data_IF_217501654065
#
_entry.id   IF_217501654065
#
_cell.length_a   1.000
_cell.length_b   1.000
_cell.length_c   1.000
_cell.angle_alpha   90.00
_cell.angle_beta   90.00
_cell.angle_gamma   90.00
#
_symmetry.space_group_name_H-M   'P 1'
#
loop_
_entity.id
_entity.type
_entity.pdbx_description
1 polymer ?
#
# COMPACT_ATOMS: atom_id res chain seq x y z
N UNK A 1 10.32 45.20 -5.38
CA UNK A 1 8.73 45.65 -5.35
C UNK A 1 7.91 44.94 -4.71
N UNK A 2 6.99 45.73 -3.49
CA UNK A 2 6.33 44.88 -2.57
C UNK A 2 5.47 44.00 -3.18
N UNK A 3 5.04 42.93 -3.20
CA UNK A 3 3.55 42.20 -2.94
C UNK A 3 3.54 41.52 -1.95
N UNK A 4 2.58 42.30 -0.97
CA UNK A 4 1.96 41.70 0.48
C UNK A 4 0.52 41.45 0.54
N UNK A 5 0.22 40.01 0.22
CA UNK A 5 -1.25 39.10 0.50
C UNK A 5 -1.09 38.75 2.10
N UNK A 6 -2.30 39.72 2.65
CA UNK A 6 -2.95 39.44 3.44
C UNK A 6 -4.03 38.61 3.90
N UNK A 7 -4.03 37.18 4.30
CA UNK A 7 -5.03 36.58 4.89
C UNK A 7 -5.80 36.51 6.40
N UNK A 8 -6.76 37.39 6.28
CA UNK A 8 -6.96 37.22 7.71
C UNK A 8 -7.83 35.96 8.20
N UNK A 9 -8.12 35.50 9.11
CA UNK A 9 -9.04 34.98 9.99
C UNK A 9 -10.14 33.88 9.21
N UNK A 10 -9.56 32.58 10.01
CA UNK A 10 -10.59 30.76 9.74
C UNK A 10 -10.19 30.07 10.01
N UNK A 11 -10.34 29.88 11.53
CA UNK A 11 -9.77 28.91 12.10
C UNK A 11 -10.73 27.52 12.18
N UNK A 12 -9.58 26.27 11.42
CA UNK A 12 -10.58 25.06 11.43
C UNK A 12 -9.59 24.26 12.48
N UNK A 13 -10.14 23.30 13.36
CA UNK A 13 -9.68 23.02 14.81
C UNK A 13 -9.45 21.46 14.08
N UNK A 14 -8.14 21.28 14.43
CA UNK A 14 -7.78 19.83 14.58
C UNK A 14 -8.19 19.56 15.60
N UNK A 15 -9.47 18.19 15.47
CA UNK A 15 -9.56 17.57 16.35
C UNK A 15 -8.86 15.88 16.11
N UNK A 16 -7.60 15.26 16.72
CA UNK A 16 -7.01 14.12 16.69
C UNK A 16 -8.81 13.20 16.58
N UNK A 17 -9.36 12.84 16.15
CA UNK A 17 -9.70 11.76 16.44
C UNK A 17 -9.64 10.37 15.40
N UNK A 18 -9.41 9.01 16.15
CA UNK A 18 -8.60 7.77 15.83
C UNK A 18 -8.50 7.39 14.41
N UNK A 19 -7.46 6.77 14.05
CA UNK A 19 -7.56 5.93 12.65
C UNK A 19 -8.87 4.82 12.61
N UNK A 20 -9.89 5.24 11.90
CA UNK A 20 -10.84 4.59 11.39
C UNK A 20 -10.17 3.05 10.82
N UNK A 21 -10.62 2.05 11.51
CA UNK A 21 -10.21 0.96 10.65
C UNK A 21 -11.19 0.92 9.53
N UNK A 22 -10.36 0.75 8.21
CA UNK A 22 -11.38 0.72 6.69
C UNK A 22 -12.17 -0.33 6.45
N UNK A 23 -11.94 -1.36 7.34
CA UNK A 23 -12.67 -2.78 7.50
C UNK A 23 -14.04 -2.79 8.22
N UNK A 24 -13.98 -1.21 8.85
CA UNK A 24 -15.74 -0.89 9.38
C UNK A 24 -16.55 0.26 8.38
N UNK A 25 -15.75 0.25 7.61
CA UNK A 25 -16.25 1.57 6.72
C UNK A 25 -17.80 0.29 5.55
N UNK A 26 -17.03 -0.99 5.47
CA UNK A 26 -17.61 -2.14 4.56
C UNK A 26 -18.64 -2.62 5.59
N UNK A 27 -18.81 -2.79 6.51
CA UNK A 27 -19.58 -3.58 7.52
C UNK A 27 -20.81 -3.14 7.80
N UNK A 28 -21.53 -1.86 7.18
CA UNK A 28 -22.96 -0.93 7.37
C UNK A 28 -23.85 -0.82 6.06
N UNK A 29 -24.24 -2.51 5.75
CA UNK A 29 -25.24 -2.34 4.95
C UNK A 29 -25.79 -4.19 4.65
N UNK A 30 -26.43 -4.88 5.37
CA UNK A 30 -27.38 -5.96 5.05
C UNK A 30 -28.50 -6.38 5.93
N UNK A 31 -29.96 -5.86 6.48
CA UNK A 31 -30.88 -6.61 7.05
C UNK A 31 -32.04 -6.50 6.08
N UNK A 32 -32.90 -8.09 6.32
CA UNK A 32 -33.97 -8.51 6.13
C UNK A 32 -34.03 -9.42 5.13
N UNK A 33 -34.77 -10.67 4.59
CA UNK A 33 -35.27 -11.89 5.99
C UNK A 33 -35.29 -13.17 5.36
N UNK A 34 -35.51 -14.06 6.03
CA UNK A 34 -36.44 -15.33 6.33
C UNK A 34 -36.89 -16.04 5.13
N UNK A 35 -36.81 -17.73 5.15
CA UNK A 35 -37.48 -18.40 4.17
C UNK A 35 -36.98 -19.95 4.97
N UNK A 36 -37.54 -20.93 5.27
CA UNK A 36 -37.40 -21.87 5.58
C UNK A 36 -37.48 -23.19 4.68
N UNK A 37 -36.85 -23.97 4.77
CA UNK A 37 -36.78 -25.27 4.29
C UNK A 37 -36.02 -26.32 4.50
N UNK A 38 -36.20 -27.64 4.33
CA UNK A 38 -34.95 -28.35 5.20
C UNK A 38 -34.18 -29.06 4.30
N UNK A 39 -33.09 -28.76 4.67
CA UNK A 39 -31.48 -28.89 4.09
C UNK A 39 -31.00 -30.50 4.13
N UNK A 40 -31.40 -30.59 2.65
CA UNK A 40 -31.11 -31.69 2.47
C UNK A 40 -29.18 -31.78 2.30
N UNK A 41 -28.66 -33.16 2.59
CA UNK A 41 -27.12 -32.69 2.48
C UNK A 41 -26.58 -32.59 1.22
N UNK A 42 -25.70 -31.11 1.28
CA UNK A 42 -25.41 -30.63 0.21
C UNK A 42 -24.46 -29.26 0.79
N UNK A 43 -23.48 -29.77 1.72
CA UNK A 43 -22.71 -29.01 1.88
C UNK A 43 -21.41 -29.24 2.52
N UNK A 44 -20.37 -29.99 1.62
CA UNK A 44 -19.07 -30.39 2.50
C UNK A 44 -17.63 -29.61 1.55
N UNK A 45 -17.93 -29.26 0.27
CA UNK A 45 -17.04 -28.57 -0.86
C UNK A 45 -17.38 -27.14 -0.09
N UNK A 46 -18.43 -26.32 0.02
CA UNK A 46 -18.49 -24.84 0.57
C UNK A 46 -17.90 -24.61 1.59
N UNK A 47 -17.47 -25.42 2.31
CA UNK A 47 -16.59 -25.10 3.68
C UNK A 47 -15.23 -25.67 3.65
N UNK A 48 -14.65 -26.03 2.46
CA UNK A 48 -12.93 -26.12 2.29
C UNK A 48 -11.84 -24.65 1.51
N UNK A 49 -10.92 -24.90 1.43
CA UNK A 49 -10.27 -23.91 1.20
C UNK A 49 -10.72 -24.03 -0.58
N UNK A 50 -10.74 -25.27 -1.15
CA UNK A 50 -10.77 -25.06 -2.62
C UNK A 50 -12.35 -24.78 -2.56
N UNK A 51 -13.34 -24.58 -2.09
CA UNK A 51 -14.98 -24.76 -2.20
C UNK A 51 -14.96 -22.73 -1.89
N UNK A 52 -13.99 -22.52 -1.27
CA UNK A 52 -14.14 -20.80 -1.21
C UNK A 52 -13.54 -20.43 -2.10
N UNK A 53 -12.14 -20.84 -2.47
CA UNK A 53 -11.52 -20.32 -3.62
C UNK A 53 -12.65 -20.29 -4.55
N UNK A 54 -12.89 -21.48 -5.41
CA UNK A 54 -13.63 -21.15 -6.33
C UNK A 54 -14.93 -20.40 -5.98
N UNK A 55 -15.48 -20.64 -5.23
CA UNK A 55 -16.86 -19.52 -4.85
C UNK A 55 -16.48 -18.11 -5.26
N UNK A 56 -15.38 -17.85 -4.28
CA UNK A 56 -14.91 -16.39 -4.77
C UNK A 56 -14.10 -15.76 -5.91
N UNK A 57 -13.19 -16.93 -6.86
CA UNK A 57 -13.13 -16.63 -8.33
C UNK A 57 -13.78 -16.63 -9.08
N UNK A 58 -15.05 -17.32 -9.02
CA UNK A 58 -16.13 -17.46 -9.64
C UNK A 58 -16.95 -16.01 -9.71
N UNK A 59 -16.71 -15.04 -8.30
CA UNK A 59 -17.55 -14.13 -8.20
C UNK A 59 -16.92 -13.23 -8.53
N UNK A 60 -15.67 -12.89 -8.36
CA UNK A 60 -14.47 -11.37 -8.91
C UNK A 60 -14.62 -11.45 -10.47
N UNK A 61 -14.70 -12.73 -11.43
CA UNK A 61 -14.90 -12.85 -12.19
C UNK A 61 -15.95 -11.97 -12.81
N UNK A 62 -17.41 -12.67 -12.26
CA UNK A 62 -18.50 -11.83 -13.18
C UNK A 62 -18.73 -10.55 -12.68
N UNK A 63 -17.91 -9.89 -11.01
CA UNK A 63 -17.78 -8.15 -10.72
C UNK A 63 -16.94 -7.85 -11.90
N UNK A 64 -15.65 -8.55 -13.21
CA UNK A 64 -15.05 -7.95 -13.62
C UNK A 64 -13.85 -7.64 -12.18
N UNK A 65 -13.91 -7.73 -11.36
CA UNK A 65 -12.30 -7.61 -10.66
C UNK A 65 -11.01 -7.87 -11.17
N UNK A 66 -10.52 -7.16 -11.56
CA UNK A 66 -8.63 -7.22 -11.96
C UNK A 66 -7.88 -8.63 -10.99
N UNK A 67 -7.39 -9.47 -11.17
CA UNK A 67 -6.57 -10.65 -11.01
C UNK A 67 -7.36 -11.17 -10.06
N UNK A 68 -8.38 -12.06 -10.30
CA UNK A 68 -9.52 -12.91 -10.10
C UNK A 68 -8.56 -13.66 -8.69
N UNK A 69 -8.31 -14.40 -9.42
CA UNK A 69 -7.25 -15.60 -9.07
C UNK A 69 -6.15 -15.41 -7.66
N UNK A 70 -5.28 -14.59 -8.21
CA UNK A 70 -4.08 -13.91 -7.54
C UNK A 70 -4.98 -13.13 -6.38
N UNK A 71 -6.29 -12.52 -6.38
CA UNK A 71 -7.09 -11.66 -5.04
C UNK A 71 -7.26 -12.81 -4.51
N UNK A 72 -8.11 -14.17 -4.48
CA UNK A 72 -8.50 -15.10 -3.86
C UNK A 72 -7.59 -15.84 -3.12
N UNK A 73 -6.44 -16.24 -3.96
CA UNK A 73 -5.32 -17.00 -3.12
C UNK A 73 -4.44 -16.39 -1.98
N UNK A 74 -4.01 -14.79 -2.12
CA UNK A 74 -3.93 -14.57 -1.22
C UNK A 74 -4.29 -13.80 -0.25
N UNK A 75 -5.73 -13.92 -0.13
CA UNK A 75 -7.02 -14.04 0.66
C UNK A 75 -6.70 -14.99 1.83
N UNK A 76 -6.95 -16.29 1.10
CA UNK A 76 -6.74 -17.38 1.52
C UNK A 76 -5.58 -17.57 2.47
N UNK A 77 -4.45 -17.26 1.69
CA UNK A 77 -3.37 -17.36 2.34
C UNK A 77 -3.07 -17.21 3.69
N UNK A 78 -3.13 -15.55 3.63
CA UNK A 78 -3.71 -14.43 4.91
C UNK A 78 -4.07 -14.88 5.66
N UNK A 79 -5.39 -15.04 5.59
CA UNK A 79 -6.24 -16.02 6.93
C UNK A 79 -5.99 -16.65 7.20
N UNK A 80 -5.33 -17.64 6.42
CA UNK A 80 -4.53 -19.18 7.03
C UNK A 80 -3.25 -18.93 7.45
N UNK A 81 -2.93 -17.98 7.84
CA UNK A 81 -1.56 -17.67 8.26
C UNK A 81 -0.37 -18.42 7.48
N UNK A 82 -0.48 -18.57 6.49
CA UNK A 82 0.63 -19.48 5.31
C UNK A 82 1.69 -18.47 5.07
N UNK A 83 3.33 -19.14 4.59
CA UNK A 83 4.61 -18.71 4.66
C UNK A 83 3.81 -17.70 2.89
N UNK A 84 3.32 -18.18 1.83
CA UNK A 84 2.85 -17.31 1.15
C UNK A 84 1.67 -17.49 0.26
N UNK A 85 1.22 -17.38 -0.98
CA UNK A 85 -0.11 -17.80 -1.92
C UNK A 85 0.40 -19.70 -2.65
N UNK A 86 1.83 -19.90 -2.86
CA UNK A 86 2.28 -20.78 -2.88
C UNK A 86 1.51 -21.80 -2.69
N UNK A 87 2.01 -22.11 -1.04
CA UNK A 87 1.50 -22.78 -0.38
C UNK A 87 -0.16 -23.61 -0.08
N UNK A 88 -1.27 -22.70 -0.42
CA UNK A 88 -2.69 -22.55 -0.82
C UNK A 88 -3.21 -23.62 -1.40
N UNK A 89 -2.24 -24.99 -2.19
CA UNK A 89 -1.92 -25.92 -3.11
C UNK A 89 -2.11 -26.67 -2.08
N UNK A 90 -1.50 -27.39 -0.97
CA UNK A 90 -1.39 -28.35 -0.51
C UNK A 90 -2.47 -28.48 0.47
N UNK A 91 -3.02 -27.15 1.57
CA UNK A 91 -4.65 -26.69 1.70
C UNK A 91 -5.90 -27.32 0.81
N UNK A 92 -5.73 -27.47 -0.11
CA UNK A 92 -7.52 -27.71 -0.59
C UNK A 92 -8.09 -28.31 -0.23
N UNK A 93 -7.68 -29.52 0.13
CA UNK A 93 -8.79 -30.53 0.83
C UNK A 93 -9.18 -29.46 3.08
N UNK A 94 -8.59 -28.76 2.85
CA UNK A 94 -8.46 -28.57 4.56
C UNK A 94 -9.55 -27.49 4.86
N UNK A 95 -10.59 -28.26 5.98
CA UNK A 95 -11.86 -27.41 6.40
C UNK A 95 -11.38 -26.00 7.15
N UNK A 96 -12.17 -25.18 6.45
CA UNK A 96 -12.20 -23.42 7.40
C UNK A 96 -12.85 -24.06 8.09
N UNK A 97 -12.61 -23.00 9.73
CA UNK A 97 -13.32 -22.78 10.84
C UNK A 97 -14.23 -21.73 10.16
N UNK A 98 -15.39 -21.42 11.04
CA UNK A 98 -16.34 -20.41 10.51
C UNK A 98 -15.69 -18.94 10.67
N UNK A 99 -14.95 -18.91 11.74
CA UNK A 99 -14.20 -17.51 11.82
C UNK A 99 -13.11 -17.08 10.38
N UNK A 100 -12.60 -18.09 9.91
CA UNK A 100 -11.73 -18.22 9.03
C UNK A 100 -12.41 -17.65 7.55
N UNK A 101 -13.84 -18.75 7.42
CA UNK A 101 -14.64 -18.16 6.76
C UNK A 101 -15.25 -16.86 6.47
N UNK A 102 -15.58 -16.32 7.86
CA UNK A 102 -15.96 -15.30 7.83
C UNK A 102 -15.33 -13.86 7.78
N UNK A 103 -13.71 -14.41 7.49
CA UNK A 103 -12.82 -13.60 7.56
C UNK A 103 -12.47 -13.44 5.94
N UNK A 104 -12.20 -14.41 5.60
CA UNK A 104 -12.16 -14.11 3.82
C UNK A 104 -12.99 -13.77 3.57
N UNK A 105 -14.68 -13.66 3.41
CA UNK A 105 -15.49 -13.18 3.00
C UNK A 105 -15.58 -11.78 3.78
N UNK A 106 -15.38 -11.01 4.36
CA UNK A 106 -15.02 -9.70 4.68
C UNK A 106 -13.58 -9.47 3.97
N UNK A 107 -12.95 -9.70 3.94
CA UNK A 107 -11.71 -9.69 3.58
C UNK A 107 -12.18 -9.63 1.21
N UNK A 108 -12.92 -10.25 1.19
CA UNK A 108 -13.77 -10.57 -0.26
C UNK A 108 -14.60 -9.41 -0.51
N UNK A 109 -15.35 -9.12 0.00
CA UNK A 109 -16.21 -7.79 0.51
C UNK A 109 -15.97 -6.18 -0.18
N UNK A 110 -14.46 -6.83 0.74
CA UNK A 110 -13.66 -5.42 0.08
C UNK A 110 -12.86 -5.12 -0.87
N UNK A 111 -12.32 -6.38 -1.49
CA UNK A 111 -12.21 -6.55 -3.17
C UNK A 111 -13.09 -6.54 -3.81
N UNK A 112 -14.30 -6.47 -3.87
CA UNK A 112 -15.70 -6.17 -4.67
C UNK A 112 -15.56 -5.13 -4.05
N UNK A 113 -15.59 -4.51 -3.43
CA UNK A 113 -15.53 -2.78 -3.25
C UNK A 113 -14.41 -1.72 -4.14
N UNK A 114 -13.80 -2.70 -5.00
CA UNK A 114 -12.57 -2.21 -5.76
C UNK A 114 -11.25 -1.97 -5.03
N UNK A 115 -11.25 -2.14 -3.22
CA UNK A 115 -9.90 -1.83 -2.46
C UNK A 115 -8.73 -2.57 -3.39
N UNK A 116 -7.53 -2.56 -3.62
CA UNK A 116 -6.48 -3.06 -3.75
C UNK A 116 -6.11 -3.89 -2.81
N UNK A 117 -5.38 -4.79 -3.37
CA UNK A 117 -5.30 -6.16 -2.32
C UNK A 117 -4.46 -6.16 -1.34
N UNK A 118 -3.59 -5.48 -1.56
CA UNK A 118 -2.07 -5.05 -0.69
C UNK A 118 -3.04 -4.29 0.32
N UNK A 119 -3.77 -3.21 0.70
CA UNK A 119 -5.06 -2.06 1.35
C UNK A 119 -5.35 -3.51 2.50
N UNK A 120 -6.14 -4.61 1.63
CA UNK A 120 -6.97 -5.35 2.22
C UNK A 120 -5.73 -6.31 3.35
N UNK A 121 -4.85 -6.76 2.82
CA UNK A 121 -3.87 -7.65 3.65
C UNK A 121 -2.91 -7.05 4.55
N UNK A 122 -2.69 -5.46 4.26
CA UNK A 122 -2.52 -4.19 4.90
C UNK A 122 -0.65 -4.29 5.21
N UNK A 123 -0.23 -5.48 4.17
CA UNK A 123 0.99 -5.70 4.23
C UNK A 123 1.24 -6.35 2.85
N UNK A 124 2.52 -6.46 1.96
CA UNK A 124 2.85 -6.76 0.90
C UNK A 124 4.34 -6.65 0.98
N UNK A 125 4.91 -7.51 0.59
CA UNK A 125 6.61 -7.55 -0.39
C UNK A 125 6.93 -6.74 -1.33
N UNK A 126 7.94 -6.33 -0.68
CA UNK A 126 8.97 -5.32 -2.23
C UNK A 126 10.21 -5.58 -1.65
N UNK A 127 10.93 -6.38 -2.93
CA UNK A 127 11.94 -7.06 -3.10
C UNK A 127 11.78 -8.37 -1.56
N UNK A 128 12.71 -7.81 -0.99
CA UNK A 128 13.40 -8.89 0.63
C UNK A 128 12.74 -8.35 1.40
N UNK A 129 11.90 -7.30 1.26
CA UNK A 129 11.03 -6.65 2.90
C UNK A 129 9.79 -7.04 2.57
N UNK A 130 9.15 -7.21 3.51
CA UNK A 130 7.65 -7.25 3.42
C UNK A 130 7.14 -5.61 4.24
N UNK A 131 6.09 -4.89 3.84
CA UNK A 131 6.45 -3.36 4.02
C UNK A 131 4.84 -3.44 4.53
N UNK A 132 4.27 -2.79 5.61
CA UNK A 132 2.93 -2.15 5.68
C UNK A 132 2.40 -1.45 4.34
N UNK A 133 1.17 -1.63 4.00
CA UNK A 133 0.29 -0.43 3.09
C UNK A 133 -0.98 0.08 3.78
N UNK A 134 -1.32 0.92 3.69
CA UNK A 134 -2.00 1.78 4.19
C UNK A 134 -2.89 2.69 3.23
N UNK A 135 -4.15 2.49 2.92
CA UNK A 135 -5.05 3.81 1.82
C UNK A 135 -4.80 5.57 2.57
N UNK A 136 -4.20 6.51 2.27
CA UNK A 136 -4.27 6.36 0.29
C UNK A 136 -2.66 6.32 -0.43
N UNK A 137 -1.25 6.09 0.78
CA UNK A 137 -0.42 6.09 0.20
C UNK A 137 0.02 4.89 -0.67
N UNK A 138 0.72 5.36 -2.03
CA UNK A 138 1.40 5.22 -3.08
C UNK A 138 1.83 3.67 -2.96
N UNK A 139 0.85 2.71 -3.44
CA UNK A 139 1.71 1.24 -3.36
C UNK A 139 3.02 1.14 -4.43
N UNK A 140 3.63 0.15 -4.02
CA UNK A 140 4.93 0.66 -4.48
C UNK A 140 4.81 -0.53 -5.99
N UNK A 141 5.13 -0.21 -7.36
CA UNK A 141 5.08 -0.81 -8.02
C UNK A 141 5.90 -1.83 -8.65
N UNK A 142 6.29 -2.89 -9.50
CA UNK A 142 7.33 -3.85 -10.10
C UNK A 142 8.59 -2.44 -10.38
N UNK A 143 8.16 -1.74 -11.28
CA UNK A 143 9.03 -1.16 -12.11
C UNK A 143 9.75 -0.31 -10.82
N UNK A 144 9.28 0.29 -9.76
CA UNK A 144 10.00 0.80 -8.74
C UNK A 144 10.98 -0.44 -8.02
N UNK A 145 10.88 -1.95 -8.02
CA UNK A 145 11.70 -2.85 -7.67
C UNK A 145 12.72 -2.39 -8.84
N UNK A 146 12.68 -2.35 -10.13
CA UNK A 146 13.70 -2.43 -11.04
C UNK A 146 14.40 -0.71 -10.94
N UNK A 147 14.28 0.12 -10.60
CA UNK A 147 14.65 1.35 -10.36
C UNK A 147 15.68 1.02 -9.22
N UNK A 148 15.23 0.48 -8.22
CA UNK A 148 16.04 -0.12 -6.50
C UNK A 148 17.65 -0.76 -7.34
N UNK A 149 17.17 -2.14 -7.72
CA UNK A 149 18.19 -2.66 -8.29
C UNK A 149 18.86 -2.09 -9.48
N UNK A 150 18.81 -1.02 -10.07
CA UNK A 150 19.82 -0.30 -10.65
C UNK A 150 20.32 0.35 -10.20
N UNK A 151 20.02 0.60 -8.79
CA UNK A 151 20.40 2.01 -7.82
C UNK A 151 21.70 0.69 -7.41
N UNK A 152 21.01 -0.05 -7.10
CA UNK A 152 21.97 -0.73 -6.45
C UNK A 152 23.49 -1.83 -6.84
N UNK A 153 22.97 -1.62 -8.33
CA UNK A 153 23.93 -2.43 -9.36
C UNK A 153 25.35 -1.31 -9.47
N UNK A 154 24.24 0.54 -9.51
CA UNK A 154 25.63 1.33 -9.44
C UNK A 154 26.39 1.58 -8.42
N UNK A 155 26.12 1.46 -7.04
CA UNK A 155 26.13 1.87 -5.93
C UNK A 155 27.36 0.69 -5.01
N UNK A 156 28.74 1.52 -4.60
CA UNK A 156 29.47 -0.02 -3.79
C UNK A 156 28.73 0.21 -2.43
N UNK A 157 27.99 -1.33 -2.42
CA UNK A 157 27.35 -1.29 -0.90
C UNK A 157 28.24 -1.21 0.52
N UNK A 158 29.85 -1.29 -0.15
CA UNK A 158 30.58 -0.76 1.04
C UNK A 158 31.19 0.30 1.45
N UNK A 159 30.63 1.25 0.40
CA UNK A 159 31.16 2.64 1.03
C UNK A 159 29.97 3.36 1.78
N UNK A 160 30.93 4.16 2.46
CA UNK A 160 29.92 4.97 3.15
C UNK A 160 28.59 5.87 2.06
N UNK A 161 27.51 5.81 1.93
CA UNK A 161 26.48 6.47 0.75
C UNK A 161 25.27 6.94 1.94
N UNK A 162 25.74 8.60 1.16
CA UNK A 162 24.83 9.51 2.27
C UNK A 162 23.21 9.92 1.05
N UNK A 163 22.13 9.13 1.18
CA UNK A 163 21.28 9.92 0.11
C UNK A 163 20.15 10.66 0.56
N UNK A 164 19.08 10.98 -0.68
CA UNK A 164 18.07 11.70 -0.04
C UNK A 164 17.08 11.11 -1.01
N UNK A 165 15.98 10.77 -0.89
CA UNK A 165 14.53 9.96 -1.44
C UNK A 165 13.70 11.00 -1.27
N UNK A 166 13.03 11.33 -2.59
CA UNK A 166 11.79 12.49 -2.64
C UNK A 166 10.83 11.91 -3.18
N UNK A 167 9.63 12.24 -2.12
CA UNK A 167 8.18 11.26 -2.52
C UNK A 167 8.65 10.01 -2.20
N UNK A 168 9.04 9.52 -0.44
CA UNK A 168 9.03 8.43 -0.10
C UNK A 168 7.72 7.58 0.05
N UNK A 169 6.28 7.70 -0.28
CA UNK A 169 5.74 7.01 0.03
C UNK A 169 5.41 6.47 1.45
N UNK A 170 6.00 5.02 0.75
CA UNK A 170 5.73 3.44 1.94
C UNK A 170 7.08 3.74 2.28
N UNK A 171 8.14 4.22 2.08
CA UNK A 171 9.67 3.86 2.38
C UNK A 171 10.33 2.78 1.72
N UNK A 172 9.34 2.32 0.49
CA UNK A 172 10.05 1.16 -0.18
C UNK A 172 11.27 1.04 -0.50
N UNK A 173 11.74 1.92 -1.59
CA UNK A 173 13.57 2.84 -1.85
C UNK A 173 14.20 2.88 -0.97
N UNK A 174 13.74 3.61 0.08
CA UNK A 174 14.82 4.28 1.24
C UNK A 174 15.17 2.84 1.84
N UNK A 175 14.03 1.98 2.03
CA UNK A 175 14.36 0.70 2.91
C UNK A 175 15.04 -0.14 2.42
N UNK A 176 15.22 -0.47 1.12
CA UNK A 176 15.43 -1.36 0.06
C UNK A 176 17.08 -0.70 0.09
N UNK A 177 17.46 0.15 -0.53
CA UNK A 177 18.49 0.60 -0.22
C UNK A 177 19.19 0.14 1.05
N UNK A 178 19.16 1.34 1.83
CA UNK A 178 19.60 0.84 3.52
C UNK A 178 19.38 -0.54 3.43
N UNK A 179 18.90 -1.34 3.26
CA UNK A 179 18.73 -3.02 3.46
C UNK A 179 20.35 -3.65 2.96
N UNK A 180 20.42 -3.48 1.62
CA UNK A 180 21.51 -3.79 0.91
C UNK A 180 23.02 -3.00 0.95
N UNK A 181 23.02 -2.02 1.48
CA UNK A 181 23.82 -1.31 1.50
C UNK A 181 23.75 -0.62 3.02
N UNK A 182 24.76 -1.85 3.67
CA UNK A 182 24.62 -1.70 5.19
C UNK A 182 25.33 -0.34 5.80
N UNK A 183 26.44 0.26 5.60
CA UNK A 183 26.80 1.27 5.58
C UNK A 183 26.43 2.47 5.39
N UNK A 184 25.42 3.05 4.18
CA UNK A 184 24.65 3.78 4.01
C UNK A 184 23.73 4.22 5.07
N UNK A 185 23.12 5.32 5.03
CA UNK A 185 22.60 6.18 6.04
C UNK A 185 21.44 7.44 4.92
N UNK A 186 20.26 7.43 5.00
CA UNK A 186 19.63 8.33 4.22
C UNK A 186 18.17 9.29 4.61
N UNK A 187 18.12 10.40 4.18
CA UNK A 187 16.88 11.08 4.19
C UNK A 187 15.91 10.81 3.07
N UNK A 188 14.51 11.04 4.05
CA UNK A 188 13.54 10.17 2.63
C UNK A 188 12.42 11.90 3.18
N UNK A 189 11.63 12.33 2.33
CA UNK A 189 10.96 13.94 2.15
C UNK A 189 9.56 13.27 1.65
N UNK A 190 8.68 13.70 1.80
CA UNK A 190 7.13 13.25 1.27
C UNK A 190 6.25 14.46 1.72
N UNK A 191 5.47 14.93 1.32
CA UNK A 191 4.64 15.99 1.56
C UNK A 191 3.09 15.65 2.07
N UNK A 192 2.96 14.82 2.17
CA UNK A 192 1.96 13.55 2.59
C UNK A 192 2.70 13.64 4.12
N UNK A 193 1.70 13.60 4.88
CA UNK A 193 1.82 13.29 6.93
C UNK A 193 1.48 12.01 6.89
N UNK A 194 0.78 11.14 5.69
CA UNK A 194 0.68 9.55 6.06
C UNK A 194 1.69 8.84 5.31
N UNK A 195 2.10 9.57 4.60
CA UNK A 195 2.94 8.70 3.97
C UNK A 195 4.45 8.58 4.93
N UNK A 196 4.87 10.02 5.54
CA UNK A 196 5.91 10.19 6.70
C UNK A 196 5.64 9.22 7.44
N UNK A 197 4.65 8.96 8.22
CA UNK A 197 4.12 7.78 8.94
C UNK A 197 4.45 6.78 8.51
N UNK A 198 3.80 6.19 7.73
CA UNK A 198 4.22 4.77 6.89
C UNK A 198 5.70 4.32 6.93
N UNK A 199 6.15 5.18 6.14
CA UNK A 199 7.92 5.34 6.12
C UNK A 199 8.37 4.83 7.56
N UNK A 200 8.25 5.97 8.67
CA UNK A 200 8.56 5.48 10.18
C UNK A 200 7.92 4.21 10.58
N UNK A 201 7.00 3.78 10.09
CA UNK A 201 6.58 2.46 11.08
C UNK A 201 7.33 1.56 10.00
N UNK A 202 7.35 1.29 8.71
CA UNK A 202 7.92 0.37 7.93
C UNK A 202 9.99 0.42 8.24
N UNK A 203 9.77 1.66 8.54
CA UNK A 203 11.47 1.71 9.18
C UNK A 203 12.29 0.98 10.41
N UNK A 204 11.22 1.07 11.08
CA UNK A 204 10.73 0.70 12.22
C UNK A 204 10.65 -1.26 12.54
N UNK A 205 9.88 -1.16 11.85
CA UNK A 205 9.56 -2.96 11.56
C UNK A 205 10.76 -3.82 10.90
N UNK A 206 10.96 -3.29 9.84
CA UNK A 206 12.44 -3.63 9.40
C UNK A 206 13.78 -3.48 10.13
N UNK A 207 13.92 -2.76 11.25
CA UNK A 207 14.88 -2.60 11.86
C UNK A 207 15.90 -1.44 11.32
N UNK A 208 15.57 -0.37 10.45
CA UNK A 208 16.58 0.31 9.62
C UNK A 208 16.10 2.25 9.91
N UNK A 209 15.13 2.34 11.08
CA UNK A 209 14.65 3.71 11.26
C UNK A 209 16.08 4.06 12.12
N UNK A 210 17.09 3.77 12.63
CA UNK A 210 18.30 4.65 12.85
C UNK A 210 18.69 4.78 11.76
N UNK A 211 18.89 4.48 10.42
CA UNK A 211 19.21 4.60 9.34
C UNK A 211 18.66 5.97 8.64
N UNK A 212 17.57 6.25 8.52
CA UNK A 212 16.92 6.56 7.96
C UNK A 212 16.42 7.96 8.95
N UNK A 213 16.15 9.04 8.52
CA UNK A 213 15.10 10.31 8.96
C UNK A 213 14.57 10.76 7.88
N UNK A 214 13.58 11.09 8.33
CA UNK A 214 12.11 11.18 7.49
C UNK A 214 11.35 12.55 7.93
N UNK A 215 11.16 13.68 7.04
CA UNK A 215 10.51 15.01 7.10
C UNK A 215 9.62 15.02 6.09
N UNK A 216 8.59 15.43 6.77
CA UNK A 216 7.21 16.18 5.88
C UNK A 216 7.69 17.48 5.40
N UNK A 217 7.68 17.42 3.87
CA UNK A 217 8.27 18.54 3.20
C UNK A 217 7.66 18.26 1.74
N UNK A 218 7.08 19.78 1.31
CA UNK A 218 7.28 19.32 -0.70
C UNK A 218 7.91 19.91 -1.32
N UNK A 219 8.67 19.24 -1.79
CA UNK A 219 10.13 20.18 -2.61
C UNK A 219 8.97 20.75 -4.17
N UNK A 220 9.18 22.42 -4.01
CA UNK A 220 9.01 23.13 -4.80
C UNK A 220 10.04 23.96 -5.11
N UNK A 221 10.95 24.62 -4.58
CA UNK A 221 11.94 25.28 -4.57
C UNK A 221 13.20 24.33 -4.03
N UNK A 222 13.39 24.26 -2.74
CA UNK A 222 14.39 24.05 -2.03
C UNK A 222 13.63 22.95 -1.28
N UNK A 223 15.08 22.66 -0.12
CA UNK A 223 14.71 21.59 1.09
C UNK A 223 14.50 22.35 1.99
N UNK A 224 13.99 21.17 3.31
CA UNK A 224 13.78 22.41 4.62
C UNK A 224 15.19 22.57 4.43
N UNK A 225 14.75 23.99 5.65
CA UNK A 225 15.75 24.98 5.91
C UNK A 225 16.56 24.37 6.82
N UNK A 226 16.38 23.07 7.78
CA UNK A 226 17.18 21.84 8.37
C UNK A 226 18.09 21.31 7.78
N UNK A 227 17.78 21.16 6.10
CA UNK A 227 18.64 20.27 5.12
C UNK A 227 19.24 21.15 4.25
N UNK A 228 19.34 22.72 3.96
CA UNK A 228 19.82 23.70 3.49
C UNK A 228 20.95 23.35 2.97
N UNK A 229 21.83 22.76 3.66
CA UNK A 229 23.14 23.00 3.58
C UNK A 229 23.53 21.44 3.58
N UNK A 230 22.88 20.77 3.24
CA UNK A 230 22.90 19.37 3.55
C UNK A 230 24.17 18.75 1.83
N UNK A 231 24.89 18.38 1.90
CA UNK A 231 24.91 17.75 0.84
C UNK A 231 24.77 16.05 0.53
N UNK A 232 24.41 15.38 -0.68
CA UNK A 232 24.03 13.70 -1.01
C UNK A 232 24.70 13.68 -1.84
N UNK A 233 25.68 12.32 -1.61
CA UNK A 233 26.04 11.42 -2.62
C UNK A 233 25.09 11.27 -3.63
N UNK A 234 23.81 10.55 -3.31
CA UNK A 234 22.71 10.33 -4.29
C UNK A 234 21.57 10.88 -3.93
N UNK A 235 20.49 11.34 -5.24
CA UNK A 235 19.28 11.77 -4.71
C UNK A 235 18.23 10.60 -5.87
N UNK A 236 17.20 9.88 -5.17
CA UNK A 236 16.52 9.06 -5.70
C UNK A 236 15.03 9.75 -5.48
N UNK A 237 14.27 9.54 -6.74
CA UNK A 237 12.71 9.56 -7.06
C UNK A 237 11.99 8.84 -7.09
N UNK A 238 10.55 8.69 -6.55
CA UNK A 238 9.52 7.76 -8.31
C UNK A 238 8.82 9.07 -7.60
N UNK A 239 9.15 10.04 -8.70
CA UNK A 239 8.16 11.43 -8.34
C UNK A 239 6.61 10.98 -9.47
N UNK A 240 5.69 11.61 -9.24
CA UNK A 240 4.47 11.35 -9.78
C UNK A 240 4.06 11.79 -11.12
N UNK A 241 4.30 10.83 -12.46
CA UNK A 241 4.63 11.00 -13.58
C UNK A 241 3.22 10.91 -14.64
N UNK A 242 1.85 10.83 -14.06
CA UNK A 242 0.63 10.12 -14.84
C UNK A 242 0.26 11.53 -15.22
N UNK A 243 -0.16 12.43 -16.52
CA UNK A 243 -0.59 13.05 -17.05
C UNK A 243 -1.73 13.08 -16.71
N UNK A 244 -2.14 14.65 -16.35
CA UNK A 244 -3.54 15.04 -15.20
C UNK A 244 -4.56 14.52 -16.13
N UNK A 245 -4.78 14.73 -17.45
CA UNK A 245 -5.55 14.35 -18.62
C UNK A 245 -6.12 12.86 -18.29
N UNK A 246 -5.07 12.17 -17.73
CA UNK A 246 -5.28 10.61 -17.92
C UNK A 246 -5.61 10.27 -16.37
N UNK A 247 -5.81 11.22 -15.45
CA UNK A 247 -6.43 11.25 -13.88
C UNK A 247 -7.28 10.18 -14.05
N UNK A 248 -8.89 10.79 -14.59
CA UNK A 248 -10.24 10.02 -15.03
C UNK A 248 -10.11 9.01 -15.52
N UNK A 249 -9.05 8.44 -16.08
CA UNK A 249 -8.82 7.06 -16.95
C UNK A 249 -8.11 6.05 -16.08
N UNK A 250 -7.94 6.16 -15.19
CA UNK A 250 -7.25 5.34 -14.08
C UNK A 250 -8.30 4.38 -13.68
N UNK A 251 -7.42 3.29 -13.48
CA UNK A 251 -8.59 1.74 -12.78
C UNK A 251 -9.44 2.33 -11.38
N UNK A 252 -10.34 1.97 -10.86
CA UNK A 252 -10.87 1.97 -9.41
C UNK A 252 -10.52 2.07 -8.39
N UNK A 253 -9.72 1.24 -8.68
CA UNK A 253 -8.71 0.54 -7.85
C UNK A 253 -7.96 1.91 -7.60
N UNK A 254 -7.13 2.46 -7.96
CA UNK A 254 -6.00 3.47 -7.81
C UNK A 254 -6.98 4.98 -7.65
N UNK A 255 -8.19 5.35 -8.75
CA UNK A 255 -8.69 6.48 -8.28
C UNK A 255 -9.30 6.30 -7.07
N UNK A 256 -9.87 5.51 -6.78
CA UNK A 256 -10.85 5.41 -5.14
C UNK A 256 -9.92 5.57 -3.96
N UNK A 257 -8.23 4.58 -3.85
CA UNK A 257 -7.86 4.57 -2.58
C UNK A 257 -6.36 4.96 -2.79
N UNK A 258 -6.11 5.52 -3.61
CA UNK A 258 -5.09 6.15 -3.98
C UNK A 258 -4.40 7.62 -3.62
N UNK A 259 -4.01 8.20 -3.15
CA UNK A 259 -4.03 9.76 -3.55
C UNK A 259 -3.24 10.06 -4.54
N UNK A 260 -3.96 10.55 -5.16
CA UNK A 260 -3.88 11.18 -6.53
C UNK A 260 -2.90 12.04 -6.83
N UNK A 261 -2.67 13.00 -5.68
CA UNK A 261 -1.22 13.59 -5.62
C UNK A 261 -0.03 12.79 -5.91
N UNK A 262 -0.17 11.93 -5.71
CA UNK A 262 1.14 10.83 -5.71
C UNK A 262 1.34 10.26 -7.32
N UNK A 263 0.14 10.30 -8.14
CA UNK A 263 0.39 9.97 -9.40
C UNK A 263 0.34 11.32 -10.22
N UNK A 264 -0.50 12.61 -10.25
CA UNK A 264 -0.65 13.29 -10.80
C UNK A 264 1.01 14.48 -11.55
N UNK A 265 1.39 14.06 -12.08
CA UNK A 265 2.44 14.59 -12.81
C UNK A 265 2.17 16.25 -13.37
N UNK A 266 1.15 16.32 -12.95
CA UNK A 266 0.78 17.71 -14.43
C UNK A 266 -0.01 17.60 -15.53
N UNK A 267 0.54 18.63 -16.58
CA UNK A 267 0.01 18.66 -17.67
C UNK A 267 0.43 17.66 -18.32
N UNK A 268 1.63 17.25 -18.83
CA UNK A 268 2.74 16.18 -19.58
C UNK A 268 3.12 15.82 -18.83
N UNK A 269 2.78 15.41 -17.39
CA UNK A 269 3.59 14.50 -16.52
C UNK A 269 5.32 14.83 -16.17
N UNK A 270 5.61 15.20 -16.58
CA UNK A 270 6.96 15.75 -16.71
C UNK A 270 7.16 17.24 -15.52
#
# INVERSE_FOLDING_TARGET
ARLRLTLCSGRLQASCTGIRDPLKVCSSNSSTAGGGGPVAAQSTSATTVRGAQEKWLQRFQSENIPEPETSITNIIAHVLDLSGPGDVGDHQNSSLSEQQMSRIEEMCECRLARMPLQYIIREWDFRDLTLKMIPPVFIPRPETEELVELILQQMDSQKETFFLEIGSGSGAISLSILKHAPKSSGIAIDQSRLACELTRENAAAVGLDSRLRIFKHKLINDLPETLAEQQFDMIVSNPPYVPSVLLPTLEPEIKIYEDLRALDGGNDGL
#
